data_IF_043581198543
#
_entry.id   IF_043581198543
#
_cell.length_a   1.000
_cell.length_b   1.000
_cell.length_c   1.000
_cell.angle_alpha   90.00
_cell.angle_beta   90.00
_cell.angle_gamma   90.00
#
_symmetry.space_group_name_H-M   'P 1'
#
loop_
_entity.id
_entity.type
_entity.pdbx_description
1 polymer ?
#
# COMPACT_ATOMS: atom_id res chain seq x y z
N UNK A 1 18.26 -1.10 5.18
CA UNK A 1 19.01 -2.31 5.41
C UNK A 1 19.96 -2.49 6.49
N UNK A 2 20.68 -3.62 6.83
CA UNK A 2 21.55 -3.30 7.88
C UNK A 2 22.90 -3.85 7.37
N UNK A 3 23.68 -3.15 7.85
CA UNK A 3 25.15 -3.56 7.85
C UNK A 3 25.62 -4.89 7.70
N UNK A 4 26.28 -5.69 7.23
CA UNK A 4 26.99 -7.34 7.66
C UNK A 4 28.61 -7.22 7.42
N UNK A 5 28.89 -7.69 8.35
CA UNK A 5 30.36 -8.01 8.51
C UNK A 5 30.62 -9.55 8.67
N UNK A 6 31.83 -10.04 7.46
CA UNK A 6 31.64 -11.41 7.86
C UNK A 6 33.26 -11.85 7.43
N UNK A 7 33.75 -12.02 8.75
CA UNK A 7 34.95 -12.54 8.05
C UNK A 7 35.38 -14.09 8.58
N UNK A 8 35.71 -14.54 8.00
CA UNK A 8 36.25 -15.94 7.63
C UNK A 8 37.73 -16.30 7.72
N UNK A 9 38.10 -17.37 8.70
CA UNK A 9 39.07 -17.79 9.02
C UNK A 9 39.33 -19.36 8.99
N UNK A 10 40.33 -19.73 8.77
CA UNK A 10 40.23 -21.45 8.40
C UNK A 10 39.59 -22.34 8.95
N UNK A 11 39.48 -22.08 10.38
CA UNK A 11 38.68 -22.92 11.50
C UNK A 11 37.70 -21.76 12.57
N UNK A 12 37.18 -20.61 12.23
CA UNK A 12 36.11 -19.87 12.35
C UNK A 12 35.67 -19.24 11.88
N UNK A 13 34.11 -19.01 11.96
CA UNK A 13 33.47 -18.14 11.17
C UNK A 13 32.72 -16.86 12.10
N UNK A 14 32.96 -15.79 11.44
CA UNK A 14 32.38 -14.99 12.39
C UNK A 14 31.19 -13.87 11.68
N UNK A 15 30.32 -13.74 11.55
CA UNK A 15 28.98 -13.03 11.58
C UNK A 15 28.44 -11.51 12.19
N UNK A 16 28.84 -10.60 11.75
CA UNK A 16 28.07 -9.63 12.46
C UNK A 16 27.07 -9.10 11.72
N UNK A 17 26.05 -8.55 12.42
CA UNK A 17 24.81 -8.22 12.31
C UNK A 17 24.70 -6.69 13.51
N UNK A 18 24.71 -5.62 12.42
CA UNK A 18 23.96 -4.51 13.41
C UNK A 18 22.54 -3.98 13.47
N UNK A 19 22.07 -3.55 14.09
CA UNK A 19 20.82 -2.68 14.26
C UNK A 19 20.15 -2.00 13.01
N UNK A 20 19.16 -2.34 12.36
CA UNK A 20 18.86 -2.00 11.23
C UNK A 20 18.62 -0.53 11.65
N UNK A 21 18.15 0.25 13.07
CA UNK A 21 17.76 1.59 13.35
C UNK A 21 19.36 2.33 13.67
N UNK A 22 20.42 1.32 13.35
CA UNK A 22 21.66 2.55 14.08
C UNK A 22 22.20 3.45 13.36
N UNK A 23 22.46 4.90 13.66
CA UNK A 23 22.59 5.77 12.93
C UNK A 23 23.40 5.73 12.58
N UNK A 24 24.77 4.86 12.61
CA UNK A 24 26.28 4.72 12.63
C UNK A 24 26.25 3.60 11.42
N UNK A 25 25.37 2.85 11.38
CA UNK A 25 25.70 1.92 10.25
C UNK A 25 24.71 1.83 9.23
N UNK A 26 24.05 3.21 8.62
CA UNK A 26 23.88 3.78 7.47
C UNK A 26 23.92 3.01 6.32
N UNK A 27 23.55 2.49 5.59
CA UNK A 27 24.20 1.83 3.91
C UNK A 27 23.67 3.31 3.40
N UNK A 28 24.59 3.47 3.04
CA UNK A 28 24.65 4.64 1.74
C UNK A 28 24.02 3.88 0.19
N UNK A 29 22.34 4.73 0.55
CA UNK A 29 21.61 4.79 -0.45
C UNK A 29 22.35 4.50 -1.83
N UNK A 30 21.74 3.73 -3.13
CA UNK A 30 22.00 3.77 -4.39
C UNK A 30 20.84 4.64 -4.81
N UNK A 31 20.82 5.59 -5.20
CA UNK A 31 20.15 6.38 -6.19
C UNK A 31 20.36 5.75 -7.73
N UNK A 32 19.39 5.18 -8.06
CA UNK A 32 19.09 4.67 -9.51
C UNK A 32 19.56 6.20 -10.15
N UNK A 33 20.21 6.69 -10.83
CA UNK A 33 20.04 6.86 -11.91
C UNK A 33 19.26 7.15 -13.21
N UNK A 34 18.78 5.95 -13.64
CA UNK A 34 17.80 5.97 -14.40
C UNK A 34 16.75 6.61 -14.53
N UNK A 35 16.34 6.77 -16.04
CA UNK A 35 15.26 8.06 -15.59
C UNK A 35 13.74 7.61 -15.99
N UNK A 36 13.55 6.22 -16.22
CA UNK A 36 12.33 5.65 -15.76
C UNK A 36 11.96 5.14 -14.35
N UNK A 37 12.77 5.25 -13.29
CA UNK A 37 12.92 4.92 -11.81
C UNK A 37 12.01 5.78 -11.63
N UNK A 38 11.03 5.88 -10.72
CA UNK A 38 10.18 6.58 -9.42
C UNK A 38 11.23 6.33 -8.37
N UNK A 39 12.11 6.91 -7.77
CA UNK A 39 12.36 6.67 -6.82
C UNK A 39 11.43 6.86 -5.65
N UNK A 40 10.80 5.47 -4.92
CA UNK A 40 9.88 5.74 -3.86
C UNK A 40 10.46 6.67 -2.94
N UNK A 41 10.34 8.04 -2.40
CA UNK A 41 10.27 8.51 -0.97
C UNK A 41 9.81 7.06 -0.32
N UNK A 42 10.82 6.44 0.24
CA UNK A 42 10.96 5.50 1.80
C UNK A 42 10.60 6.45 2.80
N UNK A 43 9.86 7.02 3.23
CA UNK A 43 10.19 7.27 5.00
C UNK A 43 10.90 7.22 5.49
N UNK A 44 12.03 7.74 5.90
CA UNK A 44 13.33 7.52 6.66
C UNK A 44 13.16 6.57 7.72
N UNK A 45 13.23 5.15 8.28
CA UNK A 45 13.26 4.38 9.06
C UNK A 45 14.00 5.66 10.37
N UNK A 46 13.28 6.03 11.73
CA UNK A 46 14.11 6.46 12.52
C UNK A 46 15.28 6.11 12.96
N UNK A 47 16.40 7.08 13.23
CA UNK A 47 17.51 6.42 13.62
C UNK A 47 18.07 6.61 14.89
N UNK A 48 18.57 5.71 15.67
CA UNK A 48 19.06 6.01 16.89
C UNK A 48 20.49 5.67 17.31
N UNK A 49 21.26 6.25 18.18
CA UNK A 49 22.73 6.26 18.61
C UNK A 49 22.56 4.82 19.28
N UNK A 50 22.15 3.53 18.88
CA UNK A 50 21.80 2.30 19.83
C UNK A 50 23.20 1.44 19.73
N UNK A 51 23.96 1.79 19.24
CA UNK A 51 25.23 0.83 19.17
C UNK A 51 24.98 -0.70 19.41
N UNK A 52 23.74 -1.51 18.59
CA UNK A 52 23.30 -2.56 19.06
C UNK A 52 23.68 -3.47 17.55
N UNK A 53 24.35 -4.60 18.29
CA UNK A 53 24.95 -5.77 17.71
C UNK A 53 24.25 -6.88 17.75
N UNK A 54 23.98 -7.87 16.75
CA UNK A 54 24.06 -9.45 17.19
C UNK A 54 25.31 -9.78 16.60
N UNK A 55 26.40 -10.69 18.02
CA UNK A 55 27.53 -11.70 16.77
C UNK A 55 27.13 -13.22 16.74
N UNK A 56 27.13 -13.81 16.06
CA UNK A 56 27.56 -15.34 15.72
C UNK A 56 28.27 -15.72 15.44
N UNK A 57 29.45 -16.31 16.19
CA UNK A 57 30.45 -16.92 15.76
C UNK A 57 30.58 -18.24 16.26
N UNK A 58 30.98 -19.31 14.80
CA UNK A 58 31.21 -20.98 15.09
C UNK A 58 32.60 -21.00 14.98
N UNK A 59 32.98 -21.81 15.79
CA UNK A 59 34.32 -22.49 16.22
C UNK A 59 34.08 -23.85 16.46
N UNK A 60 35.57 -24.44 15.94
CA UNK A 60 35.57 -25.84 15.84
C UNK A 60 36.51 -26.32 17.29
N UNK A 61 35.86 -26.95 17.97
CA UNK A 61 36.93 -27.67 19.11
C UNK A 61 37.73 -28.54 18.93
N UNK A 62 39.15 -27.92 19.37
CA UNK A 62 40.42 -29.09 18.43
C UNK A 62 40.25 -30.57 19.40
N UNK A 63 39.68 -30.43 20.13
CA UNK A 63 39.65 -32.14 20.93
C UNK A 63 38.49 -33.27 19.89
N UNK A 64 39.14 -34.64 20.18
CA UNK A 64 39.07 -35.80 19.17
C UNK A 64 37.28 -35.52 18.77
N UNK A 65 36.13 -34.68 19.29
CA UNK A 65 34.95 -35.16 18.56
C UNK A 65 34.50 -34.13 17.76
N UNK A 66 35.46 -33.29 16.80
CA UNK A 66 34.81 -32.38 15.82
C UNK A 66 33.74 -31.31 16.46
N UNK A 67 33.46 -31.04 18.15
CA UNK A 67 32.09 -30.38 18.37
C UNK A 67 32.32 -29.20 17.71
N UNK A 68 30.96 -28.73 17.42
CA UNK A 68 31.02 -26.99 16.85
C UNK A 68 30.70 -26.06 18.25
N UNK A 69 31.16 -25.52 18.23
CA UNK A 69 30.70 -24.37 19.83
C UNK A 69 30.14 -23.01 18.70
N UNK A 70 28.84 -22.71 18.94
CA UNK A 70 28.50 -21.79 18.26
C UNK A 70 27.72 -20.62 19.51
N UNK A 71 28.74 -19.39 19.56
CA UNK A 71 28.30 -18.26 20.41
C UNK A 71 27.64 -17.47 20.17
N UNK A 72 26.15 -17.11 20.17
CA UNK A 72 25.36 -16.20 19.86
C UNK A 72 25.82 -15.03 20.96
N UNK A 73 26.01 -13.72 20.78
CA UNK A 73 25.83 -12.60 21.29
C UNK A 73 25.32 -11.63 20.74
N UNK A 74 24.02 -10.95 21.88
CA UNK A 74 23.15 -9.76 21.29
C UNK A 74 23.85 -8.76 22.56
N UNK A 75 24.24 -7.40 21.91
CA UNK A 75 24.58 -6.82 22.43
C UNK A 75 23.01 -5.42 22.38
N UNK A 76 21.99 -4.66 23.25
CA UNK A 76 21.41 -3.64 22.60
C UNK A 76 21.54 -2.58 23.60
N UNK A 77 22.37 -1.47 23.66
CA UNK A 77 22.96 -0.53 24.44
C UNK A 77 22.08 0.75 24.69
N UNK A 78 20.98 0.68 23.83
CA UNK A 78 19.43 1.70 24.17
C UNK A 78 18.58 1.31 23.71
N UNK A 79 17.48 1.36 24.57
CA UNK A 79 16.05 1.48 23.96
C UNK A 79 15.41 1.86 22.85
N UNK A 80 14.95 2.21 22.13
CA UNK A 80 13.95 2.44 20.81
C UNK A 80 13.19 1.94 20.47
N UNK A 81 12.18 2.90 19.61
CA UNK A 81 10.72 2.28 19.30
C UNK A 81 11.22 1.28 18.38
N UNK A 82 10.33 0.17 18.64
CA UNK A 82 10.32 -1.32 17.55
C UNK A 82 10.45 -0.16 16.13
N UNK A 83 11.14 -1.47 14.90
CA UNK A 83 10.55 -0.59 13.73
C UNK A 83 10.16 -2.11 13.56
N UNK A 84 8.53 -1.44 12.95
CA UNK A 84 7.30 -2.69 13.10
C UNK A 84 7.26 -2.91 11.73
N UNK A 85 7.47 -4.23 11.06
CA UNK A 85 7.01 -4.51 9.98
C UNK A 85 5.70 -3.68 9.34
N UNK A 86 6.14 -2.82 8.16
CA UNK A 86 5.06 -1.78 7.86
C UNK A 86 3.80 -2.90 7.08
N UNK A 87 3.89 -3.99 7.22
CA UNK A 87 2.65 -4.70 7.04
C UNK A 87 1.50 -4.40 7.49
N UNK A 88 0.17 -3.98 6.40
CA UNK A 88 -1.32 -3.50 7.13
C UNK A 88 -1.39 -4.81 8.03
N UNK A 89 -2.28 -4.66 9.39
CA UNK A 89 -2.09 -5.74 9.88
C UNK A 89 -3.70 -6.42 9.69
N UNK A 90 -3.96 -7.88 9.22
CA UNK A 90 -4.78 -8.21 8.76
C UNK A 90 -6.29 -7.96 8.63
N UNK A 91 -6.63 -7.79 9.97
CA UNK A 91 -7.75 -6.69 10.56
C UNK A 91 -8.05 -5.89 10.37
N UNK A 92 -7.22 -4.65 9.76
CA UNK A 92 -6.97 -3.73 9.22
C UNK A 92 -7.62 -3.84 7.62
N UNK A 93 -7.31 -4.79 7.37
CA UNK A 93 -7.39 -4.89 5.78
C UNK A 93 -8.62 -5.02 5.48
N UNK A 94 -9.27 -6.05 6.47
CA UNK A 94 -10.62 -6.73 6.65
C UNK A 94 -11.70 -5.49 6.62
N UNK A 95 -10.93 -4.37 7.47
CA UNK A 95 -12.27 -3.18 7.94
C UNK A 95 -12.17 -2.53 6.62
N UNK A 96 -11.29 -2.51 5.86
CA UNK A 96 -11.05 -1.80 4.54
C UNK A 96 -12.06 -2.43 3.46
N UNK A 97 -12.13 -3.57 3.40
CA UNK A 97 -12.80 -4.61 2.89
C UNK A 97 -14.44 -4.46 2.99
N UNK A 98 -14.72 -4.57 4.11
CA UNK A 98 -15.83 -4.47 4.90
C UNK A 98 -16.55 -3.44 4.48
N UNK A 99 -16.12 -2.31 4.41
CA UNK A 99 -15.93 -0.68 4.16
C UNK A 99 -16.47 0.07 2.55
N UNK A 100 -15.54 -0.50 1.93
CA UNK A 100 -14.74 -0.54 0.85
C UNK A 100 -16.52 0.24 -0.59
N UNK A 101 -17.31 -0.10 -0.12
CA UNK A 101 -18.14 0.76 -0.76
C UNK A 101 -19.35 1.84 -0.80
N UNK A 102 -19.13 1.85 1.13
CA UNK A 102 -19.49 3.41 1.62
C UNK A 102 -18.69 4.35 2.01
N UNK A 103 -17.64 4.33 2.34
CA UNK A 103 -16.44 5.06 2.66
C UNK A 103 -15.98 5.45 1.69
N UNK A 104 -15.21 6.95 2.02
CA UNK A 104 -14.52 7.56 1.22
C UNK A 104 -13.04 7.47 1.42
N UNK A 105 -11.99 7.44 0.90
CA UNK A 105 -10.56 7.76 1.58
C UNK A 105 -10.27 7.67 2.67
N UNK A 106 -10.38 9.05 2.71
CA UNK A 106 -10.83 10.07 4.33
C UNK A 106 -11.19 9.76 5.54
N UNK A 107 -12.76 8.81 5.38
CA UNK A 107 -13.55 8.59 6.24
C UNK A 107 -12.94 7.53 6.29
N UNK A 108 -12.43 6.03 5.23
CA UNK A 108 -11.99 4.82 5.63
C UNK A 108 -10.50 5.10 6.57
N UNK A 109 -9.62 5.87 6.12
CA UNK A 109 -8.30 6.28 6.79
C UNK A 109 -8.53 6.40 8.36
N UNK A 110 -9.94 7.62 8.11
CA UNK A 110 -10.43 7.65 9.92
C UNK A 110 -10.70 6.47 11.07
N UNK A 111 -11.32 6.06 9.96
CA UNK A 111 -12.36 4.53 10.62
C UNK A 111 -11.02 3.64 11.23
N UNK A 112 -10.42 3.27 10.04
CA UNK A 112 -9.13 2.21 10.08
C UNK A 112 -8.29 2.64 11.69
N UNK A 113 -8.22 4.35 11.79
CA UNK A 113 -6.79 4.75 12.84
C UNK A 113 -7.28 4.69 13.91
N UNK A 114 -8.77 4.53 13.93
CA UNK A 114 -9.25 4.78 15.29
C UNK A 114 -9.28 3.40 15.85
N UNK A 115 -9.26 2.15 15.27
CA UNK A 115 -8.81 0.97 15.81
C UNK A 115 -7.24 0.56 15.86
N UNK A 116 -6.29 1.35 14.65
CA UNK A 116 -4.98 0.82 14.28
C UNK A 116 -4.11 2.04 14.32
N UNK A 117 -3.77 2.77 15.09
CA UNK A 117 -3.22 4.07 14.98
C UNK A 117 -1.77 4.09 14.45
N UNK A 118 -1.18 2.73 14.86
CA UNK A 118 0.13 2.60 13.97
C UNK A 118 0.43 2.85 12.30
N UNK A 119 -1.40 2.63 12.14
CA UNK A 119 -1.33 2.54 10.32
C UNK A 119 -1.56 3.88 9.86
N UNK A 120 -0.66 4.10 8.58
CA UNK A 120 -0.37 5.09 8.06
C UNK A 120 -1.73 5.14 6.97
N UNK A 121 -2.13 6.74 6.52
CA UNK A 121 -3.04 7.22 5.90
C UNK A 121 -2.59 5.83 4.66
N UNK A 122 -1.44 6.32 4.22
CA UNK A 122 -0.50 5.72 2.78
C UNK A 122 -1.02 4.72 2.75
N UNK A 123 -0.63 4.07 4.04
CA UNK A 123 -1.29 2.13 3.80
C UNK A 123 -2.73 2.11 3.30
N UNK A 124 -3.55 2.68 4.22
CA UNK A 124 -5.32 2.82 4.08
C UNK A 124 -5.60 3.19 2.65
N UNK A 125 -4.67 3.87 2.23
CA UNK A 125 -5.28 4.55 1.09
C UNK A 125 -4.82 3.65 -0.40
N UNK A 126 -3.94 3.35 0.23
CA UNK A 126 -3.11 2.07 -1.13
C UNK A 126 -4.21 1.07 -1.03
N UNK A 127 -4.25 0.19 0.60
CA UNK A 127 -5.40 -0.89 0.35
C UNK A 127 -6.88 -0.43 -0.06
N UNK A 128 -7.07 0.98 -0.03
CA UNK A 128 -8.68 0.91 -0.14
C UNK A 128 -8.33 0.75 -2.11
N UNK A 129 -7.62 1.65 -2.77
CA UNK A 129 -7.14 1.19 -4.07
C UNK A 129 -7.16 0.05 -4.76
N UNK A 130 -6.48 -0.67 -3.99
CA UNK A 130 -6.10 -2.35 -4.37
C UNK A 130 -7.81 -2.92 -4.36
N UNK A 131 -8.64 -2.77 -3.05
CA UNK A 131 -10.00 -3.40 -2.73
C UNK A 131 -11.11 -2.64 -3.77
N UNK A 132 -10.84 -1.19 -3.45
CA UNK A 132 -11.55 -0.55 -4.32
C UNK A 132 -11.45 -1.27 -6.09
N UNK A 133 -10.63 -1.26 -6.77
CA UNK A 133 -10.48 -1.56 -8.18
C UNK A 133 -10.79 -3.02 -8.50
N UNK A 134 -10.49 -4.07 -7.17
CA UNK A 134 -11.13 -5.07 -7.00
C UNK A 134 -12.92 -5.51 -6.77
N UNK A 135 -13.69 -4.84 -6.40
CA UNK A 135 -14.71 -4.24 -6.28
C UNK A 135 -15.23 -3.82 -7.88
N UNK A 136 -14.52 -2.28 -8.33
CA UNK A 136 -15.35 -1.86 -9.13
C UNK A 136 -15.07 -2.04 -10.70
N UNK A 137 -13.77 -2.82 -10.84
CA UNK A 137 -13.07 -2.92 -12.00
C UNK A 137 -13.73 -3.87 -13.13
N UNK A 138 -14.36 -3.74 -13.72
CA UNK A 138 -15.32 -4.30 -14.51
C UNK A 138 -14.87 -4.63 -15.95
N UNK A 139 -14.02 -3.30 -16.45
CA UNK A 139 -13.43 -3.52 -17.73
C UNK A 139 -12.24 -2.64 -17.55
N UNK A 140 -11.26 -2.89 -18.72
CA UNK A 140 -10.15 -2.25 -18.61
C UNK A 140 -10.41 -0.20 -19.41
N UNK A 141 -11.94 -0.88 -20.18
CA UNK A 141 -12.53 0.77 -20.77
C UNK A 141 -13.48 1.02 -19.67
N UNK A 142 -13.24 2.27 -19.36
CA UNK A 142 -14.05 3.19 -18.35
C UNK A 142 -15.41 3.26 -18.46
N UNK A 143 -16.16 3.25 -20.12
CA UNK A 143 -17.26 3.46 -20.39
C UNK A 143 -18.05 2.40 -20.23
N UNK A 144 -17.05 1.43 -20.74
CA UNK A 144 -17.81 -0.21 -20.89
C UNK A 144 -17.94 -0.37 -19.08
N UNK A 145 -17.05 -0.64 -18.22
CA UNK A 145 -16.94 -0.99 -16.91
C UNK A 145 -18.36 -0.02 -16.50
N UNK A 146 -18.57 1.20 -16.88
CA UNK A 146 -19.69 2.03 -15.81
C UNK A 146 -20.98 1.15 -17.05
N UNK A 147 -20.94 1.20 -17.98
CA UNK A 147 -21.90 0.48 -18.40
C UNK A 147 -22.54 -0.96 -18.02
N UNK A 148 -21.51 -1.70 -17.79
CA UNK A 148 -21.62 -3.23 -17.11
C UNK A 148 -22.96 -2.81 -15.31
N UNK A 149 -21.76 -1.84 -14.96
CA UNK A 149 -22.52 -1.51 -12.95
C UNK A 149 -24.19 -0.73 -13.60
N UNK A 150 -24.18 -0.20 -14.73
CA UNK A 150 -25.26 0.14 -14.54
C UNK A 150 -26.21 -1.09 -15.33
N UNK A 151 -25.95 -1.56 -16.41
CA UNK A 151 -26.62 -2.53 -16.62
C UNK A 151 -27.26 -3.83 -14.86
N UNK A 152 -26.18 -3.92 -14.36
CA UNK A 152 -26.69 -4.72 -13.06
C UNK A 152 -27.50 -3.83 -12.41
N UNK A 153 -27.75 -2.81 -12.66
CA UNK A 153 -28.71 -1.84 -11.50
C UNK A 153 -30.39 -1.74 -12.37
N UNK A 154 -30.23 -2.65 -13.96
CA UNK A 154 -31.43 -1.77 -14.15
C UNK A 154 -32.70 -1.57 -13.62
N UNK A 155 -32.95 -2.05 -11.67
CA UNK A 155 -34.15 -2.00 -11.53
C UNK A 155 -33.99 -0.63 -11.22
N UNK A 156 -33.42 -0.11 -10.40
CA UNK A 156 -33.11 1.44 -10.07
C UNK A 156 -32.77 2.57 -11.06
N UNK A 157 -32.05 1.85 -12.44
CA UNK A 157 -31.66 2.73 -13.22
C UNK A 157 -32.14 2.73 -14.59
N UNK A 158 -32.45 3.33 -15.40
CA UNK A 158 -32.55 3.59 -16.61
C UNK A 158 -31.59 4.03 -17.75
N UNK A 159 -30.58 3.14 -18.46
CA UNK A 159 -29.98 4.00 -19.30
C UNK A 159 -30.50 4.12 -20.86
N UNK A 160 -29.90 5.98 -20.95
CA UNK A 160 -30.62 6.27 -22.41
C UNK A 160 -29.64 6.19 -23.31
N UNK A 161 -30.14 5.96 -24.62
CA UNK A 161 -29.40 6.65 -25.86
C UNK A 161 -29.28 7.75 -26.03
N UNK A 162 -27.98 7.97 -26.06
CA UNK A 162 -27.61 9.53 -26.70
C UNK A 162 -27.61 9.71 -27.62
N UNK A 163 -28.49 10.88 -28.34
CA UNK A 163 -28.46 11.38 -29.05
C UNK A 163 -27.55 12.75 -29.89
N UNK A 164 -27.27 12.53 -30.95
CA UNK A 164 -25.97 13.40 -31.96
C UNK A 164 -24.73 14.01 -30.63
N UNK A 165 -23.99 12.78 -30.30
CA UNK A 165 -23.03 12.34 -29.75
C UNK A 165 -22.30 13.47 -30.56
N UNK A 166 -21.04 13.95 -30.29
CA UNK A 166 -19.90 14.81 -31.66
C UNK A 166 -18.86 13.64 -31.89
N UNK A 167 -18.49 13.63 -32.92
CA UNK A 167 -17.34 12.81 -33.37
C UNK A 167 -16.15 12.96 -32.65
N UNK A 168 -15.87 11.86 -31.90
CA UNK A 168 -14.64 11.59 -31.19
C UNK A 168 -15.16 11.66 -29.39
N UNK A 169 -16.30 11.90 -29.39
CA UNK A 169 -16.69 11.86 -28.00
C UNK A 169 -17.78 10.77 -27.68
N UNK A 170 -17.10 9.76 -26.33
CA UNK A 170 -17.87 8.53 -26.07
C UNK A 170 -18.47 9.47 -24.66
N UNK A 171 -19.98 8.75 -24.83
CA UNK A 171 -21.21 9.03 -23.35
C UNK A 171 -21.62 8.14 -23.34
N UNK A 172 -22.36 7.82 -21.83
CA UNK A 172 -23.09 7.33 -21.22
C UNK A 172 -24.29 7.75 -20.73
N UNK A 173 -25.38 7.94 -20.90
CA UNK A 173 -26.53 8.48 -20.56
C UNK A 173 -27.62 8.03 -19.64
N UNK A 174 -27.70 8.24 -18.12
CA UNK A 174 -28.78 7.21 -17.51
C UNK A 174 -29.38 8.04 -15.98
N UNK A 175 -30.16 7.40 -15.76
CA UNK A 175 -31.00 8.38 -14.93
C UNK A 175 -31.26 7.32 -13.94
N UNK A 176 -31.77 7.75 -12.51
CA UNK A 176 -32.50 7.17 -11.45
C UNK A 176 -33.90 6.95 -11.78
N UNK A 177 -34.64 5.94 -11.68
CA UNK A 177 -35.89 6.12 -11.88
C UNK A 177 -36.51 6.84 -10.86
N UNK A 178 -36.35 6.39 -9.52
CA UNK A 178 -37.00 6.82 -8.29
C UNK A 178 -37.20 8.67 -8.31
N UNK A 179 -36.31 8.64 -9.07
CA UNK A 179 -35.70 10.77 -9.09
C UNK A 179 -36.69 10.71 -10.63
N UNK A 180 -36.40 10.33 -11.84
CA UNK A 180 -37.04 10.57 -12.73
C UNK A 180 -38.59 10.58 -13.40
N UNK A 181 -39.40 9.54 -12.73
CA UNK A 181 -40.50 9.45 -12.03
C UNK A 181 -41.59 10.62 -11.55
N UNK A 182 -40.70 11.04 -10.61
CA UNK A 182 -41.69 12.34 -10.03
C UNK A 182 -41.37 13.79 -10.97
N UNK A 183 -40.16 13.37 -11.97
CA UNK A 183 -40.36 14.48 -12.43
C UNK A 183 -40.63 14.66 -14.15
N UNK A 184 -41.15 13.57 -14.44
CA UNK A 184 -41.35 13.46 -15.43
C UNK A 184 -42.56 14.59 -16.13
N UNK A 185 -42.65 16.00 -16.90
CA UNK A 185 -42.87 16.84 -17.35
C UNK A 185 -42.93 17.65 -16.71
N UNK A 186 -41.89 17.82 -16.01
CA UNK A 186 -42.03 19.31 -14.92
C UNK A 186 -40.22 19.63 -14.92
N UNK A 187 -39.12 19.04 -15.83
CA UNK A 187 -37.38 18.89 -15.95
C UNK A 187 -37.68 20.42 -17.12
N UNK A 188 -37.14 21.69 -17.12
CA UNK A 188 -36.86 22.84 -17.28
C UNK A 188 -34.77 22.47 -18.61
N UNK A 189 -34.22 21.98 -17.46
CA UNK A 189 -32.77 21.91 -17.73
C UNK A 189 -32.23 20.94 -17.27
N UNK A 190 -31.11 20.34 -17.76
CA UNK A 190 -30.26 19.14 -17.96
C UNK A 190 -28.66 20.34 -17.50
N UNK A 191 -28.58 20.14 -16.42
CA UNK A 191 -26.92 20.52 -16.08
C UNK A 191 -26.73 19.14 -16.46
N UNK A 192 -25.15 19.61 -17.31
CA UNK A 192 -23.91 18.64 -17.38
C UNK A 192 -22.48 18.87 -17.07
N UNK A 193 -21.48 18.52 -15.97
CA UNK A 193 -20.73 18.32 -15.32
C UNK A 193 -19.38 17.41 -15.81
N UNK A 194 -18.93 18.20 -16.72
CA UNK A 194 -17.96 17.10 -17.68
C UNK A 194 -16.78 17.37 -16.97
N UNK A 195 -16.05 16.23 -16.61
CA UNK A 195 -14.45 16.07 -16.26
C UNK A 195 -13.66 15.68 -17.58
N UNK A 196 -13.03 16.88 -18.06
CA UNK A 196 -12.11 16.60 -19.24
C UNK A 196 -10.75 16.80 -18.65
N UNK A 197 -10.11 15.22 -18.96
CA UNK A 197 -8.76 15.25 -18.59
C UNK A 197 -8.50 15.64 -20.06
N UNK A 198 -7.70 16.88 -20.20
CA UNK A 198 -6.47 17.52 -20.91
C UNK A 198 -5.19 16.77 -20.81
N UNK A 199 -5.03 15.92 -22.09
CA UNK A 199 -3.80 15.26 -22.41
C UNK A 199 -2.66 16.52 -21.89
#
# INVERSE_FOLDING_TARGET
GSVKDHRKQKTRHRTRFWCSQDAACKKKSKASQSPDIRNHDNVSMKRFPCGSKLSISCRMRKDNNNELDVIVQLKHVGKHISYEDVLMPPEALDMVRDNVEWLTPVAMATKVQATFPSVTAAQIHRAWMEVSEAFWHFDNNQLLSAKKLLEEQTNNVHIFEPQAVPEGVEMICWGMKKIAEPLKGKVVEIGVDAICRCL
#
